data_IF_868556913417
#
_entry.id   IF_868556913417
#
_cell.length_a   1.000
_cell.length_b   1.000
_cell.length_c   1.000
_cell.angle_alpha   90.00
_cell.angle_beta   90.00
_cell.angle_gamma   90.00
#
_symmetry.space_group_name_H-M   'P 1'
#
loop_
_entity.id
_entity.type
_entity.pdbx_description
1 polymer ?
#
# COMPACT_ATOMS: atom_id res chain seq x y z
N UNK A 1 -8.55 -42.89 49.04
CA UNK A 1 -9.29 -42.28 48.24
C UNK A 1 -8.02 -40.71 48.22
N UNK A 2 -7.00 -41.37 47.70
CA UNK A 2 -5.51 -40.24 47.51
C UNK A 2 -4.80 -40.38 46.40
N UNK A 3 -4.60 -41.41 44.91
CA UNK A 3 -4.18 -41.41 44.14
C UNK A 3 -4.65 -40.82 43.13
N UNK A 4 -5.58 -39.67 42.85
CA UNK A 4 -6.32 -39.68 41.38
C UNK A 4 -5.65 -38.20 41.34
N UNK A 5 -5.57 -37.47 41.74
CA UNK A 5 -5.27 -35.59 42.16
C UNK A 5 -3.95 -35.51 41.49
N UNK A 6 -2.63 -36.40 41.48
CA UNK A 6 -1.57 -36.34 41.37
C UNK A 6 -1.25 -36.69 39.83
N UNK A 7 -2.03 -37.54 39.11
CA UNK A 7 -2.40 -37.73 37.54
C UNK A 7 -2.08 -36.78 36.97
N UNK A 8 -3.53 -36.07 37.09
CA UNK A 8 -4.10 -35.28 36.49
C UNK A 8 -3.15 -33.57 36.51
N UNK A 9 -2.97 -32.97 37.85
CA UNK A 9 -1.74 -31.73 37.66
C UNK A 9 -0.32 -32.16 37.11
N UNK A 10 0.18 -33.23 37.15
CA UNK A 10 1.27 -33.50 35.67
C UNK A 10 0.93 -33.80 34.89
N UNK A 11 -0.43 -34.03 34.19
CA UNK A 11 -0.79 -34.20 32.65
C UNK A 11 -1.21 -32.78 32.16
N UNK A 12 -1.94 -31.52 33.29
CA UNK A 12 -1.83 -30.48 33.00
C UNK A 12 -0.65 -29.68 32.39
N UNK A 13 0.17 -29.95 33.60
CA UNK A 13 1.91 -29.69 33.23
C UNK A 13 2.40 -30.42 32.19
N UNK A 14 2.01 -30.94 31.72
CA UNK A 14 2.94 -31.62 30.37
C UNK A 14 1.86 -30.91 29.45
N UNK A 15 1.05 -31.11 29.15
CA UNK A 15 -0.33 -30.48 28.22
C UNK A 15 0.42 -28.50 28.26
N UNK A 16 0.62 -27.73 28.95
CA UNK A 16 0.82 -26.84 29.19
C UNK A 16 2.91 -26.74 28.92
N UNK A 17 3.29 -27.32 29.29
CA UNK A 17 4.86 -27.55 28.84
C UNK A 17 4.95 -28.55 26.88
N UNK A 18 3.95 -28.79 26.44
CA UNK A 18 3.78 -28.92 24.61
C UNK A 18 3.26 -27.63 24.10
N UNK A 19 2.14 -27.40 25.23
CA UNK A 19 1.75 -25.89 24.42
C UNK A 19 2.68 -24.99 24.26
N UNK A 20 3.35 -24.81 24.90
CA UNK A 20 4.94 -23.82 25.48
C UNK A 20 5.56 -24.09 24.41
N UNK A 21 5.79 -25.38 23.44
CA UNK A 21 7.07 -25.75 22.31
C UNK A 21 6.18 -25.64 21.04
N UNK A 22 4.74 -24.87 20.68
CA UNK A 22 4.34 -24.95 19.68
C UNK A 22 4.46 -23.50 18.91
N UNK A 23 4.66 -22.72 19.84
CA UNK A 23 4.87 -21.15 18.80
C UNK A 23 6.04 -21.21 17.47
N UNK A 24 5.32 -21.64 16.62
CA UNK A 24 6.23 -20.99 15.04
C UNK A 24 6.74 -20.13 15.49
N UNK A 25 8.45 -20.28 15.18
CA UNK A 25 9.22 -18.84 14.85
C UNK A 25 8.21 -17.50 14.37
N UNK A 26 7.73 -17.64 13.25
CA UNK A 26 6.86 -16.76 13.00
C UNK A 26 5.78 -16.54 13.55
N UNK A 27 4.88 -16.92 14.76
CA UNK A 27 4.33 -16.23 15.83
C UNK A 27 4.86 -15.61 17.04
N UNK A 28 5.85 -16.29 17.16
CA UNK A 28 6.82 -15.91 18.25
C UNK A 28 8.04 -14.71 17.57
N UNK A 29 8.07 -14.11 17.03
CA UNK A 29 8.38 -12.94 16.18
C UNK A 29 7.04 -11.47 16.20
N UNK A 30 6.03 -12.08 16.04
CA UNK A 30 4.95 -11.13 15.99
C UNK A 30 4.83 -10.79 17.59
N UNK A 31 4.71 -11.77 18.62
CA UNK A 31 4.61 -11.79 19.84
C UNK A 31 5.56 -10.75 20.47
N UNK A 32 6.61 -11.00 19.77
CA UNK A 32 7.87 -9.90 20.64
C UNK A 32 7.73 -8.60 19.95
N UNK A 33 7.31 -8.49 18.92
CA UNK A 33 6.77 -6.94 17.93
C UNK A 33 5.76 -6.61 18.50
N UNK A 34 4.70 -6.86 18.37
CA UNK A 34 3.54 -6.21 18.94
C UNK A 34 2.26 -7.16 20.33
N UNK A 35 3.33 -8.09 21.01
CA UNK A 35 2.57 -8.16 22.18
C UNK A 35 2.90 -7.38 23.72
N UNK A 36 4.14 -6.51 23.40
CA UNK A 36 3.93 -5.61 24.61
C UNK A 36 2.94 -4.43 24.44
N UNK A 37 2.81 -3.92 25.66
CA UNK A 37 1.53 -2.74 25.98
C UNK A 37 2.67 -1.04 24.86
N UNK A 38 3.72 -1.11 25.20
CA UNK A 38 4.62 -0.26 24.85
C UNK A 38 5.71 -0.93 23.55
N UNK A 39 4.50 -1.21 22.71
CA UNK A 39 5.46 -1.93 21.42
C UNK A 39 5.55 -1.09 20.15
N UNK A 40 5.04 0.10 20.62
CA UNK A 40 5.00 1.26 19.15
C UNK A 40 6.26 1.67 19.45
N UNK A 41 6.96 2.12 20.66
CA UNK A 41 7.92 2.96 21.29
C UNK A 41 8.82 2.08 21.24
N UNK A 42 8.81 0.52 20.80
CA UNK A 42 9.41 -0.77 20.83
C UNK A 42 10.14 -0.88 19.40
N UNK A 43 9.24 -0.67 18.18
CA UNK A 43 9.38 -1.48 16.77
C UNK A 43 10.04 -0.01 16.49
N UNK A 44 9.54 1.06 16.98
CA UNK A 44 10.11 2.31 16.88
C UNK A 44 11.75 2.44 16.90
N UNK A 45 12.15 2.01 17.93
CA UNK A 45 13.39 1.85 18.02
C UNK A 45 14.42 1.07 17.42
N UNK A 46 13.51 -0.09 16.91
CA UNK A 46 14.22 -1.18 16.07
C UNK A 46 14.02 -0.68 14.90
N UNK A 47 13.50 -0.19 14.56
CA UNK A 47 13.05 0.75 12.96
C UNK A 47 14.42 1.54 12.73
N UNK A 48 14.63 2.46 13.79
CA UNK A 48 16.43 3.43 13.63
C UNK A 48 17.28 2.81 13.64
N UNK A 49 17.55 1.49 14.58
CA UNK A 49 18.54 1.16 14.69
C UNK A 49 18.50 0.03 13.55
N UNK A 50 17.91 -0.05 12.46
CA UNK A 50 18.27 -0.78 10.99
C UNK A 50 17.63 -2.31 11.61
N UNK A 51 17.34 -2.76 12.80
CA UNK A 51 17.05 -4.09 13.20
C UNK A 51 15.71 -4.39 12.77
N UNK A 52 14.79 -4.07 11.88
CA UNK A 52 14.08 -4.52 11.12
C UNK A 52 13.94 -5.48 9.80
N UNK A 53 15.16 -4.82 9.39
CA UNK A 53 15.58 -5.40 8.05
C UNK A 53 15.17 -7.13 8.12
N UNK A 54 15.42 -7.91 8.55
CA UNK A 54 14.89 -9.62 8.20
C UNK A 54 13.76 -9.54 9.17
N UNK A 55 13.27 -8.83 9.64
CA UNK A 55 11.44 -9.06 9.88
C UNK A 55 11.08 -9.17 8.87
N UNK A 56 9.94 -10.47 9.07
CA UNK A 56 8.50 -10.98 8.20
C UNK A 56 7.60 -9.96 8.04
N UNK A 57 7.75 -8.87 8.99
CA UNK A 57 6.43 -8.06 9.54
C UNK A 57 6.30 -6.25 9.36
N UNK A 58 7.57 -6.31 8.55
CA UNK A 58 8.00 -4.79 7.78
C UNK A 58 6.80 -4.05 7.28
N UNK A 59 5.95 -4.67 6.99
CA UNK A 59 4.96 -4.17 5.91
C UNK A 59 4.26 -3.81 7.19
N UNK A 60 3.61 -4.28 7.97
CA UNK A 60 2.98 -4.02 9.62
C UNK A 60 3.29 -3.03 10.32
N UNK A 61 4.81 -3.07 10.75
CA UNK A 61 5.50 -2.02 10.63
C UNK A 61 5.70 -0.55 10.39
N UNK A 62 5.77 -0.76 8.63
CA UNK A 62 5.45 0.37 8.06
C UNK A 62 4.16 1.26 8.15
N UNK A 63 3.06 0.14 8.21
CA UNK A 63 1.43 0.69 8.21
C UNK A 63 1.30 1.56 9.51
N UNK A 64 2.06 1.35 10.64
CA UNK A 64 2.37 2.21 12.07
C UNK A 64 3.13 3.34 11.71
N UNK A 65 4.23 3.38 11.20
CA UNK A 65 4.87 4.18 10.96
C UNK A 65 4.57 5.29 9.74
N UNK A 66 3.63 5.10 8.89
CA UNK A 66 2.96 5.86 8.50
C UNK A 66 1.31 6.24 8.52
N UNK A 67 1.54 6.17 9.76
CA UNK A 67 0.17 6.31 10.32
C UNK A 67 -0.98 5.74 9.67
N UNK A 68 -1.01 4.69 9.17
CA UNK A 68 -1.84 4.27 8.34
C UNK A 68 -2.66 3.41 9.20
N UNK A 69 -2.02 2.55 10.05
CA UNK A 69 -2.80 1.72 11.47
C UNK A 69 -2.26 2.49 12.93
N UNK A 70 -3.80 2.67 13.76
CA UNK A 70 -3.47 3.29 14.81
C UNK A 70 -2.38 2.95 15.53
N UNK A 71 -1.98 3.49 16.75
CA UNK A 71 -0.87 2.40 17.83
C UNK A 71 -1.81 1.69 18.37
N UNK A 72 -2.98 1.85 18.56
CA UNK A 72 -4.32 1.16 19.27
C UNK A 72 -4.52 -0.18 18.53
N UNK A 73 -3.80 -1.67 18.71
CA UNK A 73 -4.20 -2.66 18.11
C UNK A 73 -5.82 -3.14 17.54
N UNK A 74 -6.06 -2.66 19.21
CA UNK A 74 -8.28 -3.08 18.91
C UNK A 74 -8.60 -2.31 17.61
N UNK A 75 -8.18 -1.43 16.88
CA UNK A 75 -8.77 -0.42 15.84
C UNK A 75 -8.11 -1.44 14.91
N UNK A 76 -6.99 -2.10 14.44
CA UNK A 76 -6.17 -2.24 13.65
C UNK A 76 -7.41 -3.01 12.33
N UNK A 77 -8.44 -3.71 12.75
CA UNK A 77 -9.08 -4.67 11.67
C UNK A 77 -10.23 -3.55 11.30
N UNK A 78 -10.80 -2.50 11.59
CA UNK A 78 -11.53 -2.26 11.24
C UNK A 78 -10.97 -1.37 10.45
N UNK A 79 -10.04 -0.32 10.50
CA UNK A 79 -9.37 0.87 10.01
C UNK A 79 -8.33 0.01 8.92
N UNK A 80 -7.70 -1.21 9.00
CA UNK A 80 -7.83 -1.76 7.12
C UNK A 80 -8.78 -2.06 6.15
N UNK A 81 -9.87 -2.71 6.92
CA UNK A 81 -11.01 -3.17 6.34
C UNK A 81 -12.11 -1.48 5.71
N UNK A 82 -12.16 -0.46 6.35
CA UNK A 82 -12.36 0.98 5.93
C UNK A 82 -11.72 1.85 5.34
N UNK A 83 -10.49 1.58 5.08
CA UNK A 83 -9.22 2.09 4.25
C UNK A 83 -9.25 0.75 2.67
N UNK A 84 -9.48 -0.24 2.79
CA UNK A 84 -10.23 -1.08 1.48
C UNK A 84 -11.18 -0.85 1.05
N UNK A 85 -12.17 -0.85 1.94
CA UNK A 85 -13.52 -0.42 1.64
C UNK A 85 -13.37 0.93 0.34
N UNK A 86 -13.04 2.32 1.03
CA UNK A 86 -12.64 2.99 0.34
C UNK A 86 -11.70 3.16 -0.66
N UNK A 87 -10.77 2.41 -0.77
CA UNK A 87 -9.99 2.14 -2.28
C UNK A 87 -10.61 1.58 -3.21
N UNK A 88 -11.62 0.17 -2.98
CA UNK A 88 -12.65 -0.10 -3.63
C UNK A 88 -13.41 0.82 -4.38
N UNK A 89 -13.96 1.56 -3.54
CA UNK A 89 -14.74 2.72 -4.29
C UNK A 89 -14.63 3.48 -5.03
N UNK A 90 -13.04 3.89 -5.27
CA UNK A 90 -12.08 4.71 -5.92
C UNK A 90 -12.03 4.10 -7.09
N UNK A 91 -11.34 2.63 -6.71
CA UNK A 91 -11.13 1.99 -8.20
C UNK A 91 -12.97 1.99 -9.07
N UNK A 92 -13.74 1.77 -8.51
CA UNK A 92 -14.97 1.66 -9.72
C UNK A 92 -15.25 2.96 -10.02
N UNK A 93 -15.16 4.15 -9.32
CA UNK A 93 -15.28 5.64 -10.01
C UNK A 93 -14.10 5.65 -10.91
N UNK A 94 -12.83 5.25 -11.13
CA UNK A 94 -12.06 5.68 -11.89
C UNK A 94 -11.79 5.06 -12.95
N UNK A 95 -11.49 3.47 -12.54
CA UNK A 95 -11.22 2.39 -13.07
C UNK A 95 -11.92 1.66 -14.30
N UNK A 96 -13.47 1.46 -13.26
CA UNK A 96 -14.28 0.73 -13.75
C UNK A 96 -15.02 1.76 -15.29
N UNK A 97 -15.34 0.72 -16.63
CA UNK A 97 -15.55 1.19 -17.67
C UNK A 97 -16.90 2.29 -17.64
N UNK A 98 -16.75 3.13 -17.88
CA UNK A 98 -17.91 4.37 -18.26
C UNK A 98 -19.33 3.60 -19.10
N UNK A 99 -19.01 2.74 -19.83
CA UNK A 99 -19.79 1.89 -20.76
C UNK A 99 -20.93 1.27 -19.59
N UNK A 100 -20.59 0.91 -18.93
CA UNK A 100 -21.72 0.12 -17.47
C UNK A 100 -22.44 1.75 -17.46
N UNK A 101 -22.31 2.66 -17.00
CA UNK A 101 -22.32 3.74 -16.41
C UNK A 101 -23.58 4.56 -17.69
N UNK A 102 -23.02 4.22 -19.10
CA UNK A 102 -23.75 4.94 -20.23
C UNK A 102 -24.55 4.45 -20.81
N UNK A 103 -25.28 3.41 -19.82
CA UNK A 103 -26.65 2.64 -20.09
C UNK A 103 -27.88 3.62 -20.47
N UNK A 104 -27.66 5.32 -19.92
CA UNK A 104 -28.76 6.22 -19.58
C UNK A 104 -28.47 7.77 -19.87
N UNK A 105 -27.83 8.10 -20.47
CA UNK A 105 -27.51 9.53 -20.43
C UNK A 105 -27.47 10.18 -22.35
N UNK A 106 -28.06 10.90 -22.18
CA UNK A 106 -28.06 12.03 -23.51
C UNK A 106 -26.65 11.75 -24.84
N UNK A 107 -27.18 11.47 -25.93
CA UNK A 107 -26.60 11.33 -27.10
C UNK A 107 -25.78 12.67 -27.87
N UNK A 108 -26.74 13.85 -27.70
CA UNK A 108 -26.69 14.93 -27.88
C UNK A 108 -25.58 15.73 -27.07
N UNK A 109 -25.20 15.10 -25.75
CA UNK A 109 -23.58 16.16 -25.14
C UNK A 109 -22.23 15.00 -25.39
N UNK A 110 -22.38 14.00 -26.17
CA UNK A 110 -21.54 13.30 -26.18
C UNK A 110 -20.79 13.06 -27.64
N UNK A 111 -20.57 14.20 -28.42
CA UNK A 111 -19.81 14.52 -29.45
C UNK A 111 -18.23 14.16 -29.63
N UNK A 112 -17.92 12.97 -30.18
CA UNK A 112 -16.63 13.11 -29.97
C UNK A 112 -15.18 14.00 -30.77
N UNK A 113 -16.49 15.29 -31.05
CA UNK A 113 -15.55 16.43 -31.51
C UNK A 113 -16.24 17.78 -30.48
N UNK A 114 -16.41 17.44 -29.38
CA UNK A 114 -16.89 18.25 -28.19
C UNK A 114 -15.62 19.11 -27.48
N UNK A 115 -15.51 20.16 -27.86
CA UNK A 115 -14.49 21.00 -27.21
C UNK A 115 -14.85 21.78 -25.48
N UNK A 116 -16.08 21.52 -25.25
CA UNK A 116 -16.42 21.17 -24.33
C UNK A 116 -15.10 20.47 -22.89
N UNK A 117 -14.97 21.63 -22.19
CA UNK A 117 -13.62 20.87 -21.22
C UNK A 117 -14.43 20.00 -20.20
N UNK A 118 -15.46 19.99 -19.86
CA UNK A 118 -16.48 18.68 -19.21
C UNK A 118 -17.00 17.70 -19.71
N UNK A 119 -16.70 17.65 -21.25
CA UNK A 119 -17.54 16.45 -22.06
C UNK A 119 -16.50 15.42 -21.36
N UNK A 120 -17.22 14.47 -21.55
CA UNK A 120 -16.70 13.10 -21.19
C UNK A 120 -15.74 12.32 -22.18
N UNK A 121 -15.87 13.04 -23.39
CA UNK A 121 -14.49 12.36 -24.27
C UNK A 121 -13.36 13.39 -23.81
N UNK A 122 -13.26 14.66 -23.41
CA UNK A 122 -11.97 15.02 -22.59
C UNK A 122 -12.01 14.56 -21.59
N UNK A 123 -12.42 13.94 -20.82
CA UNK A 123 -11.71 13.10 -19.53
C UNK A 123 -11.31 12.18 -20.25
N UNK A 124 -12.17 11.11 -21.13
CA UNK A 124 -11.40 10.02 -21.59
C UNK A 124 -10.18 9.97 -22.38
N UNK A 125 -9.86 11.30 -22.95
CA UNK A 125 -8.74 11.47 -23.47
C UNK A 125 -7.30 11.76 -22.63
N UNK A 126 -7.97 12.70 -21.80
CA UNK A 126 -6.75 12.87 -20.16
C UNK A 126 -6.93 11.33 -19.63
N UNK A 127 -7.44 10.70 -19.25
CA UNK A 127 -7.21 9.61 -18.36
C UNK A 127 -6.62 8.61 -19.31
N UNK A 128 -6.44 8.62 -20.85
CA UNK A 128 -6.01 7.46 -21.52
C UNK A 128 -4.61 7.90 -21.57
N UNK A 129 -4.02 9.52 -22.10
CA UNK A 129 -2.83 10.18 -21.63
C UNK A 129 -2.41 10.32 -20.41
N UNK A 130 -2.92 10.16 -18.86
CA UNK A 130 -3.01 9.86 -17.97
C UNK A 130 -2.16 8.18 -17.85
N UNK A 131 -2.96 7.07 -18.27
CA UNK A 131 -2.24 6.12 -18.24
C UNK A 131 -1.13 5.73 -18.87
N UNK A 132 -1.45 6.35 -19.58
CA UNK A 132 -0.12 6.14 -21.12
C UNK A 132 1.27 6.80 -20.08
N UNK A 133 1.31 7.88 -19.48
CA UNK A 133 2.23 8.16 -18.79
C UNK A 133 3.09 7.57 -17.96
N UNK A 134 1.81 7.07 -17.14
CA UNK A 134 2.40 6.18 -15.65
C UNK A 134 2.73 4.94 -16.45
N UNK A 135 1.93 4.32 -17.54
CA UNK A 135 2.81 3.05 -17.68
C UNK A 135 3.92 3.03 -18.43
N UNK A 136 4.51 4.02 -18.93
CA UNK A 136 6.12 4.18 -19.60
C UNK A 136 6.94 4.40 -18.49
N UNK A 137 6.74 4.38 -17.59
CA UNK A 137 7.31 4.63 -16.46
C UNK A 137 7.28 3.62 -15.17
N UNK A 138 6.06 3.37 -15.18
CA UNK A 138 6.18 1.94 -14.38
C UNK A 138 7.12 0.70 -15.30
N UNK A 139 6.73 0.88 -16.41
CA UNK A 139 7.45 -0.10 -17.53
C UNK A 139 9.15 -0.91 -16.92
N UNK A 140 9.92 0.94 -16.60
CA UNK A 140 11.03 1.01 -16.22
C UNK A 140 11.44 1.32 -15.00
N UNK A 141 10.73 1.09 -13.99
CA UNK A 141 10.54 0.82 -12.47
C UNK A 141 11.76 -0.18 -12.06
N UNK A 142 12.53 -0.46 -11.38
CA UNK A 142 13.44 -1.31 -11.03
C UNK A 142 13.45 -2.66 -12.27
N UNK A 143 14.35 -2.58 -12.94
CA UNK A 143 14.25 -3.58 -14.21
C UNK A 143 14.92 -4.59 -13.95
N UNK A 144 15.73 -4.84 -12.89
CA UNK A 144 16.47 -5.67 -12.62
C UNK A 144 15.78 -6.55 -11.88
N UNK A 145 14.98 -6.36 -11.13
CA UNK A 145 14.12 -7.20 -10.66
C UNK A 145 12.85 -7.88 -11.43
N UNK A 146 12.92 -8.96 -11.59
CA UNK A 146 12.05 -9.84 -11.78
C UNK A 146 10.28 -9.37 -11.29
N UNK A 147 10.39 -9.38 -10.25
CA UNK A 147 8.88 -9.12 -9.26
C UNK A 147 8.65 -7.87 -10.20
N UNK A 148 8.85 -6.40 -10.57
CA UNK A 148 8.70 -5.72 -11.01
C UNK A 148 8.45 -5.97 -12.81
N UNK A 149 8.94 -7.11 -13.24
CA UNK A 149 8.53 -7.51 -14.70
C UNK A 149 7.16 -7.76 -14.96
N UNK A 150 6.59 -8.73 -14.05
CA UNK A 150 5.32 -9.33 -13.58
C UNK A 150 3.96 -8.27 -14.25
N UNK A 151 3.58 -8.83 -15.48
CA UNK A 151 2.24 -7.42 -16.15
C UNK A 151 0.88 -7.80 -14.80
N UNK A 152 0.80 -8.19 -14.09
CA UNK A 152 0.07 -8.38 -12.31
C UNK A 152 0.57 -7.04 -11.58
N UNK A 153 1.80 -7.25 -11.58
CA UNK A 153 2.30 -6.11 -10.62
C UNK A 153 2.73 -4.87 -11.24
N UNK A 154 2.82 -4.52 -12.47
CA UNK A 154 2.48 -3.03 -13.30
C UNK A 154 1.46 -2.74 -13.36
N UNK A 155 0.08 -3.60 -13.52
CA UNK A 155 -1.28 -3.50 -13.44
C UNK A 155 -1.22 -2.82 -11.98
N UNK A 156 -0.85 -3.72 -10.71
CA UNK A 156 -1.19 -2.90 -9.61
C UNK A 156 -0.89 -1.92 -9.72
N UNK A 157 0.47 -0.86 -9.98
CA UNK A 157 1.42 0.00 -9.68
C UNK A 157 0.30 1.25 -10.58
N UNK A 158 0.02 0.88 -11.96
CA UNK A 158 -0.85 1.76 -12.77
C UNK A 158 -2.23 2.33 -12.26
N UNK A 159 -2.45 0.91 -11.51
CA UNK A 159 -3.70 1.70 -11.18
C UNK A 159 -3.87 2.22 -10.26
N UNK A 160 -2.73 2.01 -8.66
CA UNK A 160 -2.57 2.66 -7.46
C UNK A 160 -2.53 4.20 -7.99
N UNK A 161 -1.34 4.41 -9.23
CA UNK A 161 -1.08 5.38 -9.57
C UNK A 161 -2.07 6.49 -9.89
N UNK A 162 -2.84 5.98 -10.86
CA UNK A 162 -3.87 6.83 -11.73
C UNK A 162 -4.89 6.92 -10.36
N UNK A 163 -5.48 5.95 -9.88
CA UNK A 163 -6.57 6.56 -8.52
C UNK A 163 -5.74 7.30 -7.87
N UNK A 164 -4.85 7.34 -7.14
CA UNK A 164 -4.18 8.37 -6.68
C UNK A 164 -4.22 9.78 -7.63
N UNK A 165 -3.67 9.68 -8.86
CA UNK A 165 -3.54 10.99 -9.61
C UNK A 165 -4.69 11.33 -9.69
N UNK A 166 -5.99 10.48 -9.60
CA UNK A 166 -7.60 11.42 -10.12
C UNK A 166 -8.13 11.44 -8.66
N UNK A 167 -7.80 11.50 -7.79
CA UNK A 167 -8.16 11.76 -6.74
C UNK A 167 -7.37 13.03 -5.89
N UNK A 168 -6.47 13.35 -6.38
CA UNK A 168 -5.49 14.29 -6.69
C UNK A 168 -5.64 15.26 -7.51
N UNK A 169 -6.05 15.79 -8.18
CA UNK A 169 -6.22 16.62 -9.61
C UNK A 169 -5.84 17.67 -9.47
N UNK A 170 -5.19 18.48 -8.61
CA UNK A 170 -4.40 19.72 -8.52
C UNK A 170 -2.91 19.00 -8.55
N UNK A 171 -2.50 17.62 -8.06
CA UNK A 171 -0.73 17.85 -8.05
C UNK A 171 -1.26 16.74 -9.58
N UNK A 172 -2.00 15.84 -9.78
CA UNK A 172 -1.57 14.64 -10.77
C UNK A 172 -0.25 13.95 -10.74
N UNK A 173 -0.29 12.83 -11.47
CA UNK A 173 0.80 11.96 -10.97
C UNK A 173 2.17 13.17 -11.80
N UNK A 174 3.17 12.60 -11.12
CA UNK A 174 4.37 13.39 -11.26
C UNK A 174 5.58 11.92 -11.48
N UNK A 175 6.23 12.15 -12.48
CA UNK A 175 7.89 11.17 -12.58
C UNK A 175 8.15 11.24 -11.08
N UNK A 176 8.72 10.07 -10.72
CA UNK A 176 9.27 9.62 -9.35
C UNK A 176 7.94 9.04 -8.42
N UNK A 177 6.73 9.15 -8.57
CA UNK A 177 5.85 8.62 -7.70
C UNK A 177 5.87 7.39 -8.03
N UNK A 178 6.26 6.73 -8.89
CA UNK A 178 6.04 5.21 -8.94
C UNK A 178 7.19 4.48 -8.20
N UNK A 179 8.56 5.44 -8.12
CA UNK A 179 9.71 4.51 -7.31
C UNK A 179 9.44 5.13 -5.77
N UNK A 180 8.37 5.99 -5.12
CA UNK A 180 7.91 5.67 -4.29
C UNK A 180 6.76 4.66 -3.52
N UNK A 181 5.84 4.57 -4.86
CA UNK A 181 5.11 3.42 -4.45
C UNK A 181 6.00 1.77 -4.71
N UNK A 182 6.20 1.33 -5.44
CA UNK A 182 7.17 0.36 -5.87
C UNK A 182 7.77 -0.52 -4.59
N UNK A 183 8.95 0.13 -4.01
CA UNK A 183 8.90 -0.04 -2.51
C UNK A 183 7.81 -0.72 -1.16
N UNK A 184 6.74 0.07 -1.33
CA UNK A 184 5.71 -0.51 -0.42
C UNK A 184 5.10 -1.64 -1.04
N UNK A 185 4.76 -1.87 -2.44
CA UNK A 185 4.19 -3.02 -2.91
C UNK A 185 5.18 -4.07 -2.87
N UNK A 186 6.38 -3.90 -3.32
CA UNK A 186 7.21 -4.91 -2.49
C UNK A 186 7.37 -5.51 -1.37
N UNK A 187 7.39 -4.56 -0.31
CA UNK A 187 7.40 -4.74 1.12
C UNK A 187 5.87 -5.82 1.42
N UNK A 188 4.86 -5.32 1.13
CA UNK A 188 3.98 -5.90 1.23
C UNK A 188 4.04 -7.66 0.68
N UNK A 189 4.45 -7.29 -0.44
CA UNK A 189 4.40 -8.82 -1.03
C UNK A 189 5.54 -9.67 -0.50
N UNK A 190 7.00 -9.24 0.34
CA UNK A 190 7.62 -10.30 0.85
C UNK A 190 6.72 -10.77 2.49
N UNK A 191 5.96 -10.01 2.74
CA UNK A 191 5.40 -10.12 4.28
C UNK A 191 4.33 -11.14 3.66
N UNK A 192 3.23 -10.97 2.66
CA UNK A 192 2.48 -12.17 2.63
C UNK A 192 2.96 -13.44 2.12
N UNK A 193 3.98 -13.52 1.41
CA UNK A 193 4.78 -14.61 0.67
C UNK A 193 5.47 -15.22 2.00
N UNK A 194 6.02 -14.83 3.40
CA UNK A 194 6.23 -15.29 4.46
C UNK A 194 5.63 -15.52 5.36
N UNK A 195 4.33 -14.82 5.37
CA UNK A 195 2.95 -15.34 5.78
C UNK A 195 1.99 -16.66 5.18
N UNK A 196 2.13 -16.76 4.06
CA UNK A 196 1.54 -18.02 3.22
C UNK A 196 2.58 -19.42 3.99
N UNK A 197 3.39 -19.00 3.97
CA UNK A 197 4.55 -20.04 4.10
C UNK A 197 4.32 -20.58 5.54
N UNK A 198 4.17 -19.90 6.16
CA UNK A 198 3.78 -19.83 8.03
C UNK A 198 2.69 -20.45 8.06
N UNK A 199 1.66 -19.98 7.02
CA UNK A 199 0.04 -20.63 7.40
C UNK A 199 -0.09 -22.16 7.37
N UNK A 200 0.99 -22.90 6.55
CA UNK A 200 1.25 -24.39 6.31
C UNK A 200 1.68 -24.73 7.48
N UNK A 201 2.09 -24.16 8.00
CA UNK A 201 2.92 -24.82 9.38
C UNK A 201 2.55 -24.49 10.56
N UNK A 202 1.30 -23.31 11.23
CA UNK A 202 1.00 -22.78 11.84
C UNK A 202 0.05 -22.19 11.91
N UNK A 203 -0.81 -21.48 13.38
CA UNK A 203 -2.08 -21.34 13.27
C UNK A 203 -2.34 -19.90 13.55
N UNK A 204 -2.40 -19.13 12.64
CA UNK A 204 -1.65 -17.44 12.53
C UNK A 204 -3.07 -16.76 13.25
N UNK A 205 -3.02 -15.95 13.98
CA UNK A 205 -3.74 -15.13 14.37
C UNK A 205 -4.78 -14.66 13.97
N UNK A 206 -5.90 -13.92 13.68
CA UNK A 206 -7.02 -13.33 12.72
C UNK A 206 -6.52 -12.47 12.62
N UNK A 207 -5.77 -11.42 13.66
CA UNK A 207 -4.83 -9.82 13.22
C UNK A 207 -4.12 -10.50 12.00
N UNK A 208 -3.84 -11.66 12.04
CA UNK A 208 -2.38 -11.82 11.01
C UNK A 208 -2.72 -12.30 9.90
N UNK A 209 -3.45 -13.17 9.82
CA UNK A 209 -5.16 -13.01 8.56
C UNK A 209 -5.26 -12.08 7.56
N UNK A 210 -6.02 -11.16 8.76
CA UNK A 210 -6.51 -9.94 8.13
C UNK A 210 -5.60 -9.21 7.45
N UNK A 211 -4.51 -8.80 8.37
CA UNK A 211 -2.90 -7.96 7.80
C UNK A 211 -2.15 -8.49 6.87
N UNK A 212 -2.66 -9.25 6.32
CA UNK A 212 -1.02 -10.12 5.65
C UNK A 212 -1.95 -11.21 4.57
N UNK A 213 -2.91 -10.66 4.52
CA UNK A 213 -3.97 -11.08 3.39
C UNK A 213 -3.74 -10.97 1.71
N UNK A 214 -2.96 -11.55 1.09
CA UNK A 214 -2.05 -11.43 -0.05
C UNK A 214 -3.62 -10.62 -1.40
N UNK A 215 -4.78 -10.86 -0.92
CA UNK A 215 -5.60 -10.34 -1.97
C UNK A 215 -5.84 -8.99 -1.99
N UNK A 216 -5.56 -8.28 -0.66
CA UNK A 216 -5.60 -6.91 -0.48
C UNK A 216 -4.54 -6.08 -0.49
N UNK A 217 -3.33 -6.73 -1.23
CA UNK A 217 -1.90 -5.92 -1.58
C UNK A 217 -1.92 -5.08 -2.31
N UNK A 218 -2.86 -4.62 -3.43
CA UNK A 218 -3.46 -3.52 -4.00
C UNK A 218 -3.66 -2.46 -3.40
N UNK A 219 -4.90 -2.76 -2.24
CA UNK A 219 -5.29 -1.46 -1.76
C UNK A 219 -4.33 -1.37 0.05
N UNK A 220 -4.23 -2.24 0.22
CA UNK A 220 -3.19 -1.96 1.43
C UNK A 220 -2.08 -1.09 0.60
N UNK A 221 -1.04 -1.04 -0.62
CA UNK A 221 -0.62 -0.11 -1.20
C UNK A 221 -0.83 1.24 -1.07
N UNK A 222 -1.77 0.77 -1.88
CA UNK A 222 -2.64 2.48 -2.32
C UNK A 222 -2.81 3.44 -0.74
N UNK A 223 -3.19 2.59 0.46
CA UNK A 223 -3.22 3.24 1.78
C UNK A 223 -2.28 3.82 2.33
N UNK A 224 -1.18 2.75 2.07
CA UNK A 224 0.13 3.77 2.83
C UNK A 224 0.82 4.30 1.54
N UNK A 225 0.46 4.24 0.33
CA UNK A 225 0.68 5.47 -0.31
C UNK A 225 0.40 6.93 -0.37
N UNK A 226 -1.31 6.56 -0.01
CA UNK A 226 -1.85 7.97 -0.09
C UNK A 226 -1.33 8.96 1.21
N UNK A 227 -0.74 8.26 2.55
CA UNK A 227 -0.23 8.50 3.74
C UNK A 227 1.25 9.02 3.32
N UNK A 228 2.13 8.17 2.82
CA UNK A 228 3.13 9.04 2.31
C UNK A 228 3.37 9.83 1.44
N UNK A 229 2.25 9.69 0.67
CA UNK A 229 2.16 11.30 -0.25
C UNK A 229 1.65 12.39 0.34
N UNK A 230 0.84 12.13 1.23
CA UNK A 230 0.33 13.60 2.65
C UNK A 230 1.84 14.19 2.25
N UNK A 231 2.51 13.31 3.17
CA UNK A 231 3.74 14.10 3.38
C UNK A 231 4.86 14.59 2.63
N UNK A 232 5.21 13.75 1.19
CA UNK A 232 5.63 13.78 0.10
C UNK A 232 5.46 15.29 -1.28
N UNK A 233 4.19 15.30 -0.62
CA UNK A 233 3.58 16.37 -1.91
C UNK A 233 4.21 17.18 -1.81
N UNK A 234 4.74 18.35 -0.89
CA UNK A 234 5.41 19.93 -0.73
C UNK A 234 6.17 19.70 -1.82
N UNK A 235 7.09 18.39 -1.68
CA UNK A 235 8.33 18.30 -2.98
C UNK A 235 8.01 18.28 -4.15
N UNK A 236 6.66 17.61 -4.91
CA UNK A 236 6.44 17.47 -5.89
C UNK A 236 5.71 18.80 -6.27
N UNK A 237 5.23 19.60 -5.30
CA UNK A 237 4.49 20.51 -6.25
C UNK A 237 5.44 21.70 -5.83
N UNK A 238 6.22 21.86 -5.00
CA UNK A 238 7.82 23.43 -4.77
C UNK A 238 8.94 22.68 -5.94
N UNK A 239 9.09 21.27 -6.45
CA UNK A 239 10.30 21.01 -7.28
C UNK A 239 10.15 22.21 -8.92
N UNK A 240 8.64 21.75 -9.03
CA UNK A 240 8.01 22.76 -10.60
C UNK A 240 7.91 24.02 -10.28
N UNK A 241 8.43 24.75 -9.31
CA UNK A 241 8.13 25.97 -9.17
C UNK A 241 9.65 26.72 -9.25
N UNK A 242 10.60 26.11 -8.70
CA UNK A 242 12.15 25.87 -8.72
C UNK A 242 12.86 25.68 -9.75
N UNK A 243 12.32 24.59 -10.63
CA UNK A 243 12.82 24.22 -12.13
C UNK A 243 12.18 25.42 -12.78
N UNK A 244 10.95 25.58 -13.01
CA UNK A 244 10.20 26.66 -14.03
C UNK A 244 11.11 28.24 -13.81
N UNK A 245 11.20 28.47 -11.80
CA UNK A 245 12.16 29.97 -12.06
C UNK A 245 13.49 29.55 -12.38
N UNK A 246 14.30 28.40 -12.55
CA UNK A 246 15.44 27.90 -13.17
C UNK A 246 15.53 28.45 -14.83
N UNK A 247 14.62 27.62 -15.35
CA UNK A 247 14.08 27.94 -16.67
C UNK A 247 13.80 29.15 -16.95
N UNK A 248 13.43 30.10 -16.84
CA UNK A 248 12.85 31.43 -16.90
C UNK A 248 13.86 32.08 -16.79
N UNK A 249 14.78 32.19 -15.60
CA UNK A 249 15.72 33.00 -15.86
C UNK A 249 16.70 32.69 -16.55
N UNK A 250 17.03 31.44 -17.60
CA UNK A 250 17.95 31.12 -18.01
C UNK A 250 17.56 31.46 -19.35
N UNK A 251 16.61 31.55 -19.53
CA UNK A 251 15.62 32.18 -20.88
C UNK A 251 15.94 33.82 -21.07
N UNK A 252 15.67 34.41 -19.75
CA UNK A 252 16.17 35.68 -20.28
C UNK A 252 17.28 36.25 -20.12
N UNK A 253 18.65 35.53 -19.44
CA UNK A 253 19.85 35.48 -19.48
C UNK A 253 20.14 35.33 -21.49
N UNK A 254 19.72 34.36 -21.96
CA UNK A 254 20.13 34.68 -23.69
C UNK A 254 19.56 35.17 -24.59
N UNK A 255 18.39 36.14 -23.93
CA UNK A 255 17.21 37.43 -24.87
C UNK A 255 18.15 38.57 -24.60
N UNK A 256 19.22 38.77 -23.79
CA UNK A 256 20.16 40.02 -23.19
C UNK A 256 21.13 39.88 -23.69
N UNK A 257 21.77 38.85 -24.56
CA UNK A 257 23.12 38.58 -25.17
C UNK A 257 22.62 38.87 -26.57
#
# INVERSE_FOLDING_TARGET
>A
MFVRENNENQDIKILSELDSGKYSSYSKEWEELFGHSNYFARIRLKGINGQLRSSRFRSVCWKLFLDVLPEDKKQWLNKIMELRSHYEQIKEIHITNPRKAAGQQDLVVNNPLSQDEGSLWNKFFQDKELRAMIQQDVTRTFPEMQYFQQESVRQILTDILFCYARENEQLLYKQGMHELLAPLVFILHCDHQAFSHASETAYPSEEMKALLNPEFLEHDAYAMFSQLMDTAEPWFSSFEREVRKVIVTRVAKQKTS
#
